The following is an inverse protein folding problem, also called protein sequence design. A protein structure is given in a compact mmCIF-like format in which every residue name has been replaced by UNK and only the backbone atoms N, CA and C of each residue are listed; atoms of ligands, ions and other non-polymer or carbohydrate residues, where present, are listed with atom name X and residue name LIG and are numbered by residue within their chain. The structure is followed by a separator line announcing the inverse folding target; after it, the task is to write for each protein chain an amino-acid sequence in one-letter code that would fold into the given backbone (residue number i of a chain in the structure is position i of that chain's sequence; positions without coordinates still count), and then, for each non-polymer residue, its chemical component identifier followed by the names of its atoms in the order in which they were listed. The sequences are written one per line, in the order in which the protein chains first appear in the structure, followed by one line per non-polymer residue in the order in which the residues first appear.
data_IF_660930706556
#
_entry.id   IF_660930706556
#
_cell.length_a   1.000
_cell.length_b   1.000
_cell.length_c   1.000
_cell.angle_alpha   90.00
_cell.angle_beta   90.00
_cell.angle_gamma   90.00
#
_symmetry.space_group_name_H-M   'P 1'
#
loop_
_entity.id
_entity.type
_entity.pdbx_description
1 polymer ?
#
# COMPACT_ATOMS: atom_id res chain seq x y z
N UNK A 1 -18.64 4.38 23.85
CA UNK A 1 -19.02 4.60 22.42
C UNK A 1 -18.26 6.00 22.34
N UNK A 2 -16.88 5.49 22.08
CA UNK A 2 -16.07 6.84 22.30
C UNK A 2 -15.15 6.35 21.19
N UNK A 3 -14.64 7.36 20.16
CA UNK A 3 -13.30 6.89 19.46
C UNK A 3 -13.51 6.43 17.76
N UNK A 4 -14.95 6.40 17.09
CA UNK A 4 -15.64 6.29 16.39
C UNK A 4 -15.33 6.81 14.60
N UNK A 5 -13.90 7.47 14.83
CA UNK A 5 -13.76 8.06 13.62
C UNK A 5 -12.41 8.55 13.58
N UNK A 6 -11.76 7.92 13.11
CA UNK A 6 -10.01 8.56 12.56
C UNK A 6 -10.27 9.12 11.81
N UNK A 7 -9.60 10.79 12.11
CA UNK A 7 -10.34 11.64 10.72
C UNK A 7 -9.37 11.53 9.81
N UNK A 8 -9.95 11.91 8.97
CA UNK A 8 -9.61 11.51 7.60
C UNK A 8 -7.73 12.10 7.10
N UNK A 9 -7.82 13.23 7.77
CA UNK A 9 -6.95 13.99 7.90
C UNK A 9 -5.43 13.34 8.66
N UNK A 10 -6.05 12.59 9.67
CA UNK A 10 -5.20 11.57 11.05
C UNK A 10 -4.64 10.38 9.90
N UNK A 11 -5.17 9.84 9.02
CA UNK A 11 -5.30 8.70 8.30
C UNK A 11 -4.70 9.20 7.13
N UNK A 12 -4.65 10.20 6.89
CA UNK A 12 -3.57 10.93 5.72
C UNK A 12 -1.85 11.37 6.26
N UNK A 13 -1.99 12.13 7.22
CA UNK A 13 -0.75 12.22 7.65
C UNK A 13 0.21 10.51 8.48
N UNK A 14 -0.42 9.66 8.78
CA UNK A 14 -0.06 8.66 9.04
C UNK A 14 0.60 7.55 7.92
N UNK A 15 -0.33 7.71 6.67
CA UNK A 15 0.09 7.11 5.40
C UNK A 15 1.54 8.05 5.04
N UNK A 16 1.56 9.12 4.92
CA UNK A 16 2.43 9.85 4.34
C UNK A 16 3.88 9.85 5.38
N UNK A 17 3.78 10.00 6.35
CA UNK A 17 4.87 9.49 7.50
C UNK A 17 5.50 8.24 7.13
N UNK A 18 4.31 6.62 6.79
CA UNK A 18 4.50 5.22 6.42
C UNK A 18 5.17 5.89 4.91
N UNK A 19 4.63 6.17 4.04
CA UNK A 19 5.44 6.31 2.41
C UNK A 19 6.62 6.68 2.54
N UNK A 20 6.59 8.20 3.06
CA UNK A 20 8.01 8.35 3.28
C UNK A 20 9.37 7.58 3.71
N UNK A 21 9.18 6.93 4.64
CA UNK A 21 9.73 5.89 4.90
C UNK A 21 10.22 4.84 4.70
N UNK A 22 9.13 4.18 3.50
CA UNK A 22 9.52 3.36 2.55
C UNK A 22 9.57 3.58 1.53
N UNK A 23 9.98 4.75 0.81
CA UNK A 23 10.08 5.80 -0.24
C UNK A 23 10.73 6.60 -0.16
N UNK A 24 11.96 6.52 0.56
CA UNK A 24 13.25 7.40 1.29
C UNK A 24 13.87 8.47 -0.24
N UNK A 25 13.83 7.76 -1.14
CA UNK A 25 14.90 8.26 -2.48
C UNK A 25 13.26 8.53 -3.47
N UNK A 26 13.74 9.50 -4.83
CA UNK A 26 12.91 9.62 -5.68
C UNK A 26 13.29 8.14 -6.69
N UNK A 27 14.06 7.42 -6.48
CA UNK A 27 14.40 6.91 -7.41
C UNK A 27 13.34 5.56 -7.02
N UNK A 28 13.03 5.71 -5.49
CA UNK A 28 11.80 4.72 -4.83
C UNK A 28 10.70 4.16 -5.28
N UNK A 29 10.03 5.31 -6.11
CA UNK A 29 8.74 5.87 -6.30
C UNK A 29 8.65 4.93 -8.07
N UNK A 30 7.65 4.40 -7.88
CA UNK A 30 7.25 3.48 -8.94
C UNK A 30 7.34 4.58 -10.49
N UNK A 31 8.21 3.90 -11.74
CA UNK A 31 8.18 4.63 -12.95
C UNK A 31 6.67 4.34 -13.59
N UNK A 32 6.75 5.01 -14.60
CA UNK A 32 5.49 5.51 -15.64
C UNK A 32 5.42 3.91 -16.25
N UNK A 33 6.72 3.35 -16.73
CA UNK A 33 6.79 1.92 -17.15
C UNK A 33 5.82 0.66 -16.32
N UNK A 34 6.09 0.80 -14.94
CA UNK A 34 5.49 0.28 -13.84
C UNK A 34 3.89 0.15 -13.91
N UNK A 35 3.70 1.50 -14.48
CA UNK A 35 2.30 1.85 -14.22
C UNK A 35 1.61 1.22 -15.76
N UNK A 36 2.56 1.13 -16.97
CA UNK A 36 1.95 0.89 -17.89
C UNK A 36 1.65 -0.70 -17.85
N UNK A 37 2.65 -1.17 -17.36
CA UNK A 37 2.73 -3.27 -17.15
C UNK A 37 1.41 -3.31 -16.29
N UNK A 38 1.09 -2.32 -15.13
CA UNK A 38 -0.18 -2.50 -14.55
C UNK A 38 -1.52 -2.84 -15.30
N UNK A 39 -1.57 -1.45 -16.39
CA UNK A 39 -2.64 -1.62 -16.87
C UNK A 39 -2.50 -3.16 -18.17
N UNK A 40 -1.38 -3.11 -18.95
CA UNK A 40 -1.15 -4.56 -19.60
C UNK A 40 -1.80 -5.91 -18.70
N UNK A 41 -1.00 -5.58 -17.56
CA UNK A 41 -1.55 -6.77 -16.85
C UNK A 41 -2.82 -7.22 -16.68
N UNK A 42 -3.84 -5.85 -16.60
CA UNK A 42 -5.17 -5.80 -16.42
C UNK A 42 -6.23 -6.17 -17.14
N UNK A 43 -5.61 -6.01 -18.63
CA UNK A 43 -6.09 -6.37 -19.66
C UNK A 43 -5.95 -7.49 -20.20
N UNK A 44 -4.65 -8.17 -19.82
CA UNK A 44 -4.18 -9.49 -20.62
C UNK A 44 -5.24 -10.66 -19.55
N UNK A 45 -5.31 -11.28 -20.59
CA UNK A 45 -6.44 -12.84 -21.03
C UNK A 45 -6.31 -13.39 -19.33
N UNK A 46 -5.06 -13.30 -18.45
CA UNK A 46 -5.06 -14.12 -17.27
C UNK A 46 -5.75 -13.42 -16.38
N UNK A 47 -5.34 -12.03 -16.33
CA UNK A 47 -5.85 -11.00 -15.13
C UNK A 47 -7.46 -11.00 -15.79
N UNK A 48 -8.37 -10.72 -16.86
CA UNK A 48 -9.56 -11.09 -17.15
C UNK A 48 -9.83 -12.71 -16.75
N UNK A 49 -9.75 -13.59 -16.95
CA UNK A 49 -10.28 -14.94 -16.69
C UNK A 49 -10.27 -15.12 -15.07
N UNK A 50 -9.13 -14.67 -14.51
CA UNK A 50 -9.37 -14.81 -12.69
C UNK A 50 -10.23 -13.75 -12.21
N UNK A 51 -10.21 -12.43 -12.78
CA UNK A 51 -11.34 -11.88 -12.17
C UNK A 51 -12.98 -12.11 -12.39
N UNK A 52 -13.13 -12.99 -14.27
CA UNK A 52 -14.10 -13.71 -14.28
C UNK A 52 -14.42 -15.00 -13.21
N UNK A 53 -13.49 -15.89 -12.62
CA UNK A 53 -13.45 -16.45 -11.79
C UNK A 53 -14.00 -16.50 -10.94
N UNK A 54 -13.61 -15.71 -10.06
CA UNK A 54 -13.49 -14.94 -8.45
C UNK A 54 -14.86 -14.22 -8.51
N UNK A 55 -15.34 -13.30 -9.62
CA UNK A 55 -16.09 -12.09 -9.19
C UNK A 55 -17.22 -12.48 -10.20
N UNK A 56 -17.30 -12.69 -11.28
CA UNK A 56 -18.78 -12.91 -12.23
C UNK A 56 -18.33 -11.88 -13.22
N UNK A 57 -17.38 -11.08 -13.07
CA UNK A 57 -17.18 -10.02 -14.62
C UNK A 57 -15.54 -9.61 -14.38
N UNK A 58 -15.91 -8.49 -15.72
CA UNK A 58 -14.61 -8.57 -16.10
C UNK A 58 -14.33 -7.25 -15.38
N UNK A 59 -12.83 -7.08 -14.63
CA UNK A 59 -11.98 -6.35 -14.18
C UNK A 59 -12.23 -4.83 -14.59
N UNK A 60 -12.29 -3.72 -14.01
CA UNK A 60 -12.25 -2.17 -13.68
C UNK A 60 -10.84 -1.93 -13.95
N UNK A 61 -10.15 -1.60 -15.05
CA UNK A 61 -8.70 -1.27 -15.45
C UNK A 61 -8.54 0.50 -15.53
N UNK A 62 -9.92 1.47 -15.48
CA UNK A 62 -9.77 2.11 -15.41
C UNK A 62 -8.54 3.30 -13.97
N UNK A 63 -8.96 2.15 -12.68
CA UNK A 63 -7.61 3.11 -11.85
C UNK A 63 -6.57 3.00 -12.19
N UNK A 64 -6.10 1.52 -13.21
CA UNK A 64 -4.65 1.70 -13.12
C UNK A 64 -4.48 2.65 -14.81
N UNK A 65 -5.34 3.04 -14.97
CA UNK A 65 -5.08 4.06 -16.40
C UNK A 65 -5.08 5.37 -15.79
N UNK A 66 -5.90 5.60 -14.94
CA UNK A 66 -5.71 6.93 -13.85
C UNK A 66 -4.02 6.75 -13.43
N UNK A 67 -3.74 6.24 -12.62
CA UNK A 67 -2.36 6.30 -12.38
C UNK A 67 -1.43 6.52 -13.44
N UNK A 68 -1.31 5.55 -14.46
CA UNK A 68 -0.40 6.07 -15.58
C UNK A 68 -0.72 7.29 -15.92
N UNK A 69 -1.87 7.67 -16.60
CA UNK A 69 -1.92 9.13 -16.97
C UNK A 69 -1.24 10.43 -16.37
N UNK A 70 -2.06 10.05 -14.68
CA UNK A 70 -1.10 10.90 -13.58
C UNK A 70 0.68 11.01 -13.43
N UNK A 71 1.31 10.00 -13.78
CA UNK A 71 2.97 9.58 -13.67
C UNK A 71 2.95 10.14 -15.11
N UNK A 72 2.59 10.14 -16.24
CA UNK A 72 2.96 11.12 -17.35
C UNK A 72 2.45 12.39 -16.57
N UNK A 73 1.97 13.32 -16.37
CA UNK A 73 1.30 14.35 -16.20
C UNK A 73 2.33 14.73 -14.93
N UNK A 74 2.96 13.99 -14.40
CA UNK A 74 3.76 14.72 -13.22
C UNK A 74 5.49 15.09 -13.44
N UNK A 75 5.61 13.60 -14.67
CA UNK A 75 6.81 13.64 -15.73
C UNK A 75 7.85 14.86 -16.47
N UNK A 76 6.31 15.20 -17.17
CA UNK A 76 6.76 16.65 -17.42
C UNK A 76 6.90 17.90 -17.02
N UNK A 77 6.25 18.07 -15.95
CA UNK A 77 6.19 19.26 -15.26
C UNK A 77 7.12 19.19 -14.36
N UNK A 78 7.44 18.70 -13.28
CA UNK A 78 8.06 18.88 -11.84
C UNK A 78 9.26 18.15 -11.89
N UNK A 79 10.31 18.46 -10.93
CA UNK A 79 11.38 17.98 -10.99
C UNK A 79 11.43 16.72 -9.80
N UNK A 80 12.72 15.68 -9.36
CA UNK A 80 12.39 14.76 -9.33
C UNK A 80 11.77 14.49 -7.66
N UNK A 81 12.55 15.71 -6.79
CA UNK A 81 11.75 15.15 -5.16
C UNK A 81 10.27 16.25 -5.22
N UNK A 82 9.81 16.61 -6.17
CA UNK A 82 8.56 17.12 -6.30
C UNK A 82 7.32 15.95 -6.27
N UNK A 83 8.11 15.67 -7.80
CA UNK A 83 7.48 13.93 -8.08
C UNK A 83 7.33 13.29 -7.09
N UNK A 84 7.90 13.33 -6.10
CA UNK A 84 8.18 12.38 -5.18
C UNK A 84 6.62 12.80 -4.06
N UNK A 85 7.03 14.07 -3.64
CA UNK A 85 6.09 14.79 -2.77
C UNK A 85 4.65 14.78 -3.20
N UNK A 86 4.19 15.26 -4.51
CA UNK A 86 2.93 14.80 -5.08
C UNK A 86 2.69 13.62 -4.85
N UNK A 87 3.53 12.64 -5.41
CA UNK A 87 3.11 11.31 -5.59
C UNK A 87 2.76 10.62 -4.45
N UNK A 88 3.25 10.58 -2.90
CA UNK A 88 3.55 10.17 -1.71
C UNK A 88 2.00 10.67 -1.43
N UNK A 89 1.71 12.25 -1.34
CA UNK A 89 0.53 13.15 -0.72
C UNK A 89 -0.54 12.24 -1.67
N UNK A 90 -0.61 11.91 -2.64
CA UNK A 90 -1.73 11.54 -3.45
C UNK A 90 -2.62 10.01 -2.98
N UNK A 91 -1.01 9.35 -2.91
CA UNK A 91 -1.01 7.76 -2.76
C UNK A 91 -1.43 7.75 -1.32
N UNK A 92 -1.35 8.40 -0.17
CA UNK A 92 -1.00 8.65 1.13
C UNK A 92 -3.09 8.78 0.84
N UNK A 93 -3.71 10.02 0.57
CA UNK A 93 -5.22 10.07 0.32
C UNK A 93 -5.57 8.78 -0.54
N UNK A 94 -5.24 8.16 -1.35
CA UNK A 94 -6.15 6.91 -1.98
C UNK A 94 -5.64 6.09 -0.83
N UNK A 95 -4.38 5.53 -0.03
CA UNK A 95 -5.26 4.50 1.14
C UNK A 95 -5.97 4.80 1.67
N UNK A 96 -5.65 6.17 2.19
CA UNK A 96 -7.02 6.71 3.22
C UNK A 96 -8.65 6.51 3.11
N UNK A 97 -8.85 6.82 1.83
CA UNK A 97 -10.08 6.54 1.27
C UNK A 97 -11.21 5.34 1.53
N UNK A 98 -9.51 4.22 1.44
CA UNK A 98 -9.76 2.86 1.96
C UNK A 98 -9.73 2.17 2.97
N UNK A 99 -9.21 3.14 4.15
CA UNK A 99 -9.01 2.86 5.62
C UNK A 99 -10.55 3.41 6.32
N UNK A 100 -11.22 4.34 5.62
CA UNK A 100 -12.43 4.84 5.96
C UNK A 100 -12.91 4.03 6.16
N UNK A 101 -13.29 2.99 5.06
CA UNK A 101 -14.10 1.99 4.72
C UNK A 101 -13.85 0.82 6.48
N UNK A 102 -15.18 0.09 6.48
CA UNK A 102 -14.61 -0.89 7.18
C UNK A 102 -13.69 -2.07 7.19
N UNK A 103 -12.35 -2.04 8.06
CA UNK A 103 -11.34 -2.47 7.56
C UNK A 103 -10.59 -3.19 9.07
N UNK A 104 -9.77 -4.05 9.05
CA UNK A 104 -9.18 -4.82 10.18
C UNK A 104 -8.60 -3.52 11.09
N UNK A 105 -8.65 -2.22 11.00
CA UNK A 105 -8.29 -1.26 11.68
C UNK A 105 -9.21 -0.84 12.59
N UNK A 106 -10.10 -1.03 12.38
CA UNK A 106 -11.68 -0.55 13.56
C UNK A 106 -11.49 -1.79 14.60
N UNK A 107 -10.70 -2.87 14.45
CA UNK A 107 -10.71 -3.80 15.47
C UNK A 107 -8.94 -3.86 16.30
N UNK A 108 -8.32 -3.31 15.49
CA UNK A 108 -6.49 -2.97 15.72
C UNK A 108 -6.26 -1.85 14.95
N UNK A 109 -4.92 -1.10 16.26
CA UNK A 109 -4.41 -0.13 16.35
C UNK A 109 -3.38 -0.32 15.71
N UNK A 110 -2.59 0.79 14.95
CA UNK A 110 -1.55 0.83 14.16
C UNK A 110 -0.51 0.70 15.63
N UNK A 111 0.17 0.10 15.26
CA UNK A 111 1.58 0.10 16.15
C UNK A 111 2.85 1.52 16.06
N UNK A 112 2.51 1.58 17.07
CA UNK A 112 3.53 2.82 17.63
C UNK A 112 5.00 2.74 17.39
N UNK A 113 5.31 1.79 18.05
CA UNK A 113 6.94 0.76 18.75
C UNK A 113 7.28 -0.08 17.82
N UNK A 114 8.11 -0.44 17.15
CA UNK A 114 8.71 -1.16 16.01
C UNK A 114 8.86 -2.58 17.21
N UNK A 115 8.66 -3.84 16.58
CA UNK A 115 8.80 -5.00 17.53
C UNK A 115 10.49 -5.38 18.03
N UNK A 116 10.49 -5.69 19.26
CA UNK A 116 11.62 -5.85 19.75
C UNK A 116 12.40 -7.07 19.38
N UNK A 117 13.50 -7.41 19.20
CA UNK A 117 14.14 -8.67 18.69
C UNK A 117 13.33 -9.59 18.87
N UNK A 118 12.91 -10.36 18.45
CA UNK A 118 12.61 -11.68 18.10
C UNK A 118 13.00 -12.64 18.97
N UNK A 119 12.73 -13.05 20.13
CA UNK A 119 13.64 -14.00 20.91
C UNK A 119 13.55 -15.63 20.14
N UNK A 120 15.08 -16.48 19.72
CA UNK A 120 14.76 -17.59 19.53
C UNK A 120 14.28 -18.64 20.81
N UNK A 121 13.31 -19.62 19.77
CA UNK A 121 12.75 -20.56 20.79
C UNK A 121 13.83 -21.50 20.99
N UNK A 122 13.40 -21.83 22.34
CA UNK A 122 14.62 -22.16 23.67
C UNK A 122 13.75 -24.19 23.71
N UNK A 123 14.73 -25.04 23.47
CA UNK A 123 14.42 -26.48 23.61
C UNK A 123 13.25 -26.59 24.74
N UNK A 124 13.01 -25.83 25.64
CA UNK A 124 12.22 -25.78 26.93
C UNK A 124 10.61 -25.37 26.04
N UNK A 125 10.74 -24.36 25.54
CA UNK A 125 9.90 -24.00 24.93
C UNK A 125 8.93 -24.71 23.85
N UNK A 126 10.17 -25.98 23.51
CA UNK A 126 9.37 -27.07 22.45
C UNK A 126 8.98 -27.93 22.97
N UNK A 127 9.27 -28.42 24.82
CA UNK A 127 9.31 -29.63 24.98
C UNK A 127 10.14 -30.81 24.64
N UNK A 128 11.06 -30.55 23.79
CA UNK A 128 12.35 -31.80 23.76
C UNK A 128 12.75 -31.84 24.99
N UNK A 129 12.99 -33.18 25.52
CA UNK A 129 13.55 -33.50 26.43
C UNK A 129 15.17 -33.45 26.26
N UNK A 130 16.27 -32.55 26.83
CA UNK A 130 17.72 -32.79 26.65
C UNK A 130 18.18 -33.95 27.10
N UNK A 131 18.76 -34.78 25.78
CA UNK A 131 19.11 -36.23 25.74
C UNK A 131 20.68 -35.79 26.72
N UNK A 132 20.68 -36.39 27.63
CA UNK A 132 21.98 -36.18 28.00
C UNK A 132 22.77 -37.76 27.66
#
# INVERSE_FOLDING_TARGET
MSELNKSFEAIVQQEEAYLRRVHPTPADVPSCISHFDNILACHGVRGQLKSLYRYGHRPNCKDKIAEFKFCLSLKWSHEPEERREIWIRRRAEWWAHRRIGRSSEDVWDMRTEPLGPIKPIKDEDIGRRQVN
#
